data_IF_231958478923
#
_entry.id   IF_231958478923
#
_cell.length_a   1.000
_cell.length_b   1.000
_cell.length_c   1.000
_cell.angle_alpha   90.00
_cell.angle_beta   90.00
_cell.angle_gamma   90.00
#
_symmetry.space_group_name_H-M   'P 1'
#
loop_
_entity.id
_entity.type
_entity.pdbx_description
1 polymer ?
#
# COMPACT_ATOMS: atom_id res chain seq x y z
N UNK A 1 12.02 -10.23 -0.62
CA UNK A 1 12.60 -9.35 0.46
C UNK A 1 11.29 -8.53 1.29
N UNK A 2 11.76 -8.89 2.78
CA UNK A 2 10.88 -7.67 3.31
C UNK A 2 11.76 -6.91 4.25
N UNK A 3 10.88 -5.62 3.66
CA UNK A 3 11.42 -4.88 4.18
C UNK A 3 10.56 -3.85 5.25
N UNK A 4 10.79 -3.38 6.26
CA UNK A 4 9.94 -3.38 7.61
C UNK A 4 10.08 -1.97 8.11
N UNK A 5 9.28 -1.58 9.14
CA UNK A 5 8.91 -0.62 9.95
C UNK A 5 9.58 1.20 9.30
N UNK A 6 8.39 0.86 7.98
CA UNK A 6 8.87 2.19 6.83
C UNK A 6 7.83 3.31 7.56
N UNK A 7 8.33 4.30 7.81
CA UNK A 7 7.06 4.83 8.04
C UNK A 7 6.55 6.25 7.02
N UNK A 8 5.09 5.71 6.75
CA UNK A 8 5.19 6.05 5.58
C UNK A 8 3.33 6.87 5.85
N UNK A 9 3.23 7.94 4.80
CA UNK A 9 1.75 8.43 5.09
C UNK A 9 0.99 7.85 3.76
N UNK A 10 -0.29 7.36 4.27
CA UNK A 10 -0.55 6.67 3.11
C UNK A 10 -1.83 7.55 2.53
N UNK A 11 -1.66 8.83 1.57
CA UNK A 11 -2.02 9.55 0.60
C UNK A 11 -3.43 9.49 -0.18
N UNK A 12 -3.22 8.19 -0.34
CA UNK A 12 -4.64 7.73 -1.56
C UNK A 12 -5.04 6.22 -1.46
N UNK A 13 -6.51 5.99 -1.34
CA UNK A 13 -6.81 4.92 -1.61
C UNK A 13 -8.32 5.28 -2.35
N UNK A 14 -8.04 3.73 -3.32
CA UNK A 14 -9.12 4.12 -4.67
C UNK A 14 -9.98 2.40 -4.78
N UNK A 15 -10.44 2.13 -5.18
CA UNK A 15 -10.99 1.11 -5.48
C UNK A 15 -11.17 1.20 -6.82
N UNK A 16 -10.95 0.15 -7.43
CA UNK A 16 -10.66 0.68 -9.00
C UNK A 16 -11.03 -0.82 -9.47
N UNK A 17 -11.98 -1.24 -10.74
CA UNK A 17 -12.41 -2.07 -11.33
C UNK A 17 -11.43 -2.99 -12.29
N UNK A 18 -11.07 -4.31 -12.66
CA UNK A 18 -10.65 -4.17 -14.25
C UNK A 18 -11.23 -4.78 -14.82
N UNK A 19 -11.07 -3.79 -16.13
CA UNK A 19 -11.75 -3.65 -17.22
C UNK A 19 -12.34 -5.07 -18.04
N UNK A 20 -11.72 -6.35 -17.67
CA UNK A 20 -12.20 -7.67 -18.79
C UNK A 20 -12.66 -8.36 -17.70
N UNK A 21 -12.82 -8.23 -16.24
CA UNK A 21 -13.32 -9.31 -15.06
C UNK A 21 -14.17 -8.65 -14.05
N UNK A 22 -14.18 -7.48 -14.23
CA UNK A 22 -15.39 -7.04 -13.23
C UNK A 22 -14.41 -7.27 -11.73
N UNK A 23 -13.44 -7.80 -12.11
CA UNK A 23 -12.58 -7.75 -10.18
C UNK A 23 -12.49 -6.37 -9.60
N UNK A 24 -12.70 -6.20 -8.67
CA UNK A 24 -11.72 -4.77 -7.73
C UNK A 24 -10.89 -5.16 -7.30
N UNK A 25 -9.75 -4.59 -7.36
CA UNK A 25 -8.66 -3.79 -6.09
C UNK A 25 -8.97 -2.42 -5.90
N UNK A 26 -8.13 -2.52 -4.50
CA UNK A 26 -7.81 -1.23 -4.09
C UNK A 26 -6.32 -0.78 -4.70
N UNK A 27 -6.01 0.28 -5.19
CA UNK A 27 -5.03 1.19 -5.08
C UNK A 27 -4.44 2.02 -3.87
N UNK A 28 -3.68 1.82 -3.15
CA UNK A 28 -3.02 2.48 -2.02
C UNK A 28 -1.61 3.39 -2.40
N UNK A 29 -1.83 4.38 -2.47
CA UNK A 29 -0.67 4.98 -2.53
C UNK A 29 -0.06 5.39 -1.34
N UNK A 30 1.36 5.40 -1.39
CA UNK A 30 2.16 5.43 0.03
C UNK A 30 3.39 6.47 0.25
N UNK A 31 3.56 7.26 0.41
CA UNK A 31 4.74 8.16 0.44
C UNK A 31 5.49 7.84 1.69
N UNK A 32 6.34 7.40 1.12
CA UNK A 32 7.98 7.31 2.42
C UNK A 32 8.34 8.56 2.68
N UNK A 33 8.34 8.85 4.22
CA UNK A 33 8.33 9.95 4.73
C UNK A 33 9.82 10.05 5.07
N UNK A 34 10.75 9.46 4.99
CA UNK A 34 11.97 9.32 4.88
C UNK A 34 12.86 9.70 3.36
N UNK A 35 12.39 9.14 2.17
CA UNK A 35 12.74 9.42 0.69
C UNK A 35 11.99 10.69 0.27
N UNK A 36 10.75 10.79 0.49
CA UNK A 36 10.04 11.38 -0.18
C UNK A 36 9.07 10.97 -1.59
N UNK A 37 9.85 9.35 -2.13
CA UNK A 37 9.49 8.57 -2.78
C UNK A 37 7.33 8.01 -2.41
N UNK A 38 6.74 8.20 -3.63
CA UNK A 38 5.91 7.04 -3.86
C UNK A 38 5.45 6.05 -4.67
N UNK A 39 4.98 5.03 -3.71
CA UNK A 39 4.40 4.18 -4.22
C UNK A 39 2.83 3.58 -4.32
N UNK A 40 2.53 3.48 -5.64
CA UNK A 40 1.09 2.69 -5.74
C UNK A 40 1.21 1.32 -5.49
N UNK A 41 0.34 0.42 -4.47
CA UNK A 41 0.31 -0.69 -4.22
C UNK A 41 -0.81 -0.92 -4.98
N UNK A 42 -1.27 -2.19 -5.48
CA UNK A 42 -2.48 -2.93 -5.83
C UNK A 42 -2.54 -3.80 -5.22
N UNK A 43 -3.58 -3.40 -4.21
CA UNK A 43 -3.79 -4.76 -3.25
C UNK A 43 -5.38 -5.16 -3.72
N UNK A 44 -5.55 -6.78 -3.87
CA UNK A 44 -6.40 -7.29 -3.97
C UNK A 44 -7.84 -7.49 -2.77
N UNK A 45 -7.12 -7.60 -1.70
CA UNK A 45 -8.06 -7.80 -0.94
C UNK A 45 -8.78 -6.33 -0.32
N UNK A 46 -10.29 -5.99 -0.31
CA UNK A 46 -10.76 -5.09 -0.27
C UNK A 46 -10.70 -4.74 1.67
N UNK A 47 -10.71 -5.58 2.21
CA UNK A 47 -10.42 -5.51 3.57
C UNK A 47 -9.46 -4.52 4.26
N UNK A 48 -8.25 -4.46 3.39
CA UNK A 48 -7.80 -3.75 4.09
C UNK A 48 -7.76 -2.46 3.86
N UNK A 49 -9.20 -1.79 3.03
CA UNK A 49 -9.45 -0.56 3.09
C UNK A 49 -10.00 0.05 4.57
N UNK A 50 -10.28 -0.53 5.58
CA UNK A 50 -11.04 -0.81 6.87
C UNK A 50 -9.95 -0.66 7.91
N UNK A 51 -8.73 -0.59 7.45
CA UNK A 51 -7.41 -1.05 8.46
C UNK A 51 -6.67 0.51 8.03
N UNK A 52 -6.88 1.49 6.47
CA UNK A 52 -6.14 2.53 6.07
C UNK A 52 -7.12 3.39 5.90
N UNK A 53 -6.63 4.37 6.27
CA UNK A 53 -7.39 5.73 6.31
C UNK A 53 -6.57 6.87 5.31
N UNK A 54 -6.78 7.20 4.35
CA UNK A 54 -6.01 8.60 3.37
C UNK A 54 -5.37 9.45 4.23
N UNK A 55 -4.76 10.26 4.21
CA UNK A 55 -3.82 11.46 5.00
C UNK A 55 -3.47 10.96 6.13
N UNK A 56 -3.32 9.68 6.17
CA UNK A 56 -2.81 9.06 7.77
C UNK A 56 -1.53 8.23 8.01
N UNK A 57 -0.47 8.61 8.77
CA UNK A 57 0.48 8.06 9.10
C UNK A 57 0.65 6.12 9.41
N UNK A 58 1.06 5.44 8.88
CA UNK A 58 1.38 4.26 9.39
C UNK A 58 2.82 3.67 9.82
N UNK A 59 3.10 2.82 10.44
CA UNK A 59 4.36 1.99 10.10
C UNK A 59 3.62 0.82 9.26
N UNK A 60 4.08 0.72 8.04
CA UNK A 60 4.10 -0.53 7.06
C UNK A 60 5.28 -1.22 6.72
N UNK A 61 5.38 -2.90 6.41
CA UNK A 61 5.85 -3.59 6.37
C UNK A 61 5.73 -3.90 4.77
N UNK A 62 6.67 -3.54 3.83
CA UNK A 62 6.54 -3.81 2.15
C UNK A 62 7.22 -4.99 1.97
N UNK A 63 6.38 -5.89 1.01
CA UNK A 63 7.18 -7.50 0.46
C UNK A 63 7.56 -7.00 -0.97
N UNK A 64 9.16 -6.91 -1.25
CA UNK A 64 9.27 -7.26 -2.47
C UNK A 64 9.58 -8.40 -2.77
N UNK A 65 8.78 -8.99 -4.06
CA UNK A 65 8.76 -10.33 -4.72
C UNK A 65 9.21 -9.93 -6.18
N UNK A 66 10.12 -10.82 -6.80
CA UNK A 66 10.68 -11.32 -7.73
C UNK A 66 9.92 -12.38 -8.52
N UNK A 67 9.30 -12.28 -10.08
CA UNK A 67 9.10 -12.91 -10.71
C UNK A 67 9.32 -12.64 -12.12
N UNK A 68 9.45 -13.86 -12.91
CA UNK A 68 9.25 -13.88 -14.17
C UNK A 68 8.77 -12.40 -15.10
N UNK A 69 8.49 -11.80 -14.25
CA UNK A 69 7.68 -10.34 -14.89
C UNK A 69 8.58 -9.24 -14.60
N UNK A 70 9.41 -9.04 -13.64
CA UNK A 70 9.96 -8.11 -13.05
C UNK A 70 9.58 -8.32 -11.49
N UNK A 71 9.82 -7.31 -10.74
CA UNK A 71 9.45 -6.90 -9.13
C UNK A 71 8.46 -6.37 -9.27
N UNK A 72 7.66 -6.92 -8.25
CA UNK A 72 6.21 -6.39 -7.13
C UNK A 72 6.50 -6.26 -5.97
N UNK A 73 6.01 -5.18 -5.48
CA UNK A 73 5.76 -4.47 -4.17
C UNK A 73 4.28 -4.73 -3.72
N UNK A 74 3.87 -5.28 -2.61
CA UNK A 74 3.20 -5.70 -1.64
C UNK A 74 2.93 -4.88 -0.51
N UNK A 75 1.66 -4.87 0.14
CA UNK A 75 2.10 -4.53 1.88
C UNK A 75 1.92 -5.70 2.69
N UNK A 76 2.98 -6.31 3.25
CA UNK A 76 2.78 -7.58 4.45
C UNK A 76 2.18 -7.35 5.37
N UNK A 77 2.16 -6.11 6.21
CA UNK A 77 1.71 -5.69 7.41
C UNK A 77 1.67 -3.97 7.42
N UNK A 78 0.48 -3.42 7.79
CA UNK A 78 -0.40 -1.93 8.29
C UNK A 78 -0.77 -2.11 9.89
N UNK A 79 0.74 -1.75 10.25
CA UNK A 79 0.95 -1.23 11.56
C UNK A 79 -0.41 -0.27 12.16
N UNK A 80 -0.15 0.10 13.62
CA UNK A 80 -0.96 1.45 14.19
C UNK A 80 -0.81 2.53 13.49
N UNK A 81 -1.90 3.30 12.74
CA UNK A 81 -1.80 4.91 13.10
C UNK A 81 -0.86 5.45 13.78
N UNK A 82 -0.35 6.94 13.63
CA UNK A 82 1.14 7.29 13.71
C UNK A 82 0.42 9.03 13.95
N UNK A 83 -0.87 8.74 13.45
CA UNK A 83 -1.59 10.48 13.92
C UNK A 83 -1.91 10.67 12.12
N UNK A 84 -3.28 10.95 12.05
CA UNK A 84 -3.38 11.76 10.53
C UNK A 84 -2.57 13.16 10.28
N UNK A 85 -2.68 14.02 9.29
CA UNK A 85 -1.99 15.37 8.85
C UNK A 85 -3.60 16.27 8.74
#
# INVERSE_FOLDING_TARGET
MLIKKLDMLCTKVEVKEKKDSKDQYLMISLLDLGSGDVFDILEKDLEVMKNIVPMTKYKVDLKLSSSKYGLSLSIDNIGDSLGGI
#
